data_IF_299349069294
#
_entry.id   IF_299349069294
#
_cell.length_a   1.000
_cell.length_b   1.000
_cell.length_c   1.000
_cell.angle_alpha   90.00
_cell.angle_beta   90.00
_cell.angle_gamma   90.00
#
_symmetry.space_group_name_H-M   'P 1'
#
loop_
_entity.id
_entity.type
_entity.pdbx_description
1 polymer ?
#
# COMPACT_ATOMS: atom_id res chain seq x y z
N UNK A 1 -13.28 -20.51 4.34
CA UNK A 1 -13.50 -19.12 4.08
C UNK A 1 -14.02 -19.07 5.91
N UNK A 2 -12.82 -17.73 5.98
CA UNK A 2 -13.18 -17.06 7.44
C UNK A 2 -13.93 -16.30 7.84
N UNK A 3 -15.66 -16.87 7.86
CA UNK A 3 -16.85 -15.75 8.94
C UNK A 3 -16.47 -14.69 9.39
N UNK A 4 -15.14 -14.74 10.09
CA UNK A 4 -15.18 -13.82 11.43
C UNK A 4 -14.21 -12.54 10.31
N UNK A 5 -13.18 -13.00 9.50
CA UNK A 5 -12.29 -12.06 8.96
C UNK A 5 -12.13 -12.21 7.76
N UNK A 6 -13.14 -11.79 6.96
CA UNK A 6 -12.93 -12.17 5.87
C UNK A 6 -11.93 -11.22 4.34
N UNK A 7 -11.68 -10.05 5.60
CA UNK A 7 -10.75 -8.91 4.87
C UNK A 7 -8.90 -9.67 5.30
N UNK A 8 -8.73 -8.80 4.34
CA UNK A 8 -6.94 -8.53 4.86
C UNK A 8 -6.52 -7.15 4.58
N UNK A 9 -6.06 -5.91 5.46
CA UNK A 9 -5.35 -5.02 4.84
C UNK A 9 -3.74 -5.34 4.50
N UNK A 10 -3.18 -4.85 3.48
CA UNK A 10 -1.83 -5.15 3.16
C UNK A 10 -0.86 -4.38 4.09
N UNK A 11 -0.01 -4.89 4.74
CA UNK A 11 0.45 -4.01 5.54
C UNK A 11 2.34 -4.20 5.25
N UNK A 12 2.90 -4.69 4.15
CA UNK A 12 3.96 -4.59 3.97
C UNK A 12 3.66 -3.27 2.59
N UNK A 13 4.98 -2.33 2.55
CA UNK A 13 5.31 -1.15 1.51
C UNK A 13 5.14 -2.25 0.13
N UNK A 14 5.18 -2.82 -0.39
CA UNK A 14 4.50 -3.81 -1.64
C UNK A 14 4.60 -5.41 -1.11
N UNK A 15 3.12 -5.86 -1.59
CA UNK A 15 2.96 -7.40 -1.75
C UNK A 15 2.68 -7.71 -2.70
N UNK A 16 3.57 -8.94 -3.52
CA UNK A 16 3.24 -9.45 -4.74
C UNK A 16 2.32 -10.65 -4.51
N UNK A 17 1.43 -10.17 -5.49
CA UNK A 17 0.04 -11.56 -5.94
C UNK A 17 0.89 -12.56 -6.89
N UNK A 18 0.76 -13.63 -6.75
CA UNK A 18 1.20 -14.71 -7.44
C UNK A 18 -0.10 -15.56 -8.10
N UNK A 19 0.07 -16.22 -9.41
CA UNK A 19 -0.54 -16.78 -9.84
C UNK A 19 -1.16 -18.15 -9.41
N UNK A 20 -0.35 -18.95 -8.09
CA UNK A 20 -0.61 -19.69 -7.37
C UNK A 20 0.66 -19.00 -6.03
N UNK A 21 0.11 -20.41 -5.08
CA UNK A 21 0.60 -20.35 -3.80
C UNK A 21 1.77 -20.51 -3.54
N UNK A 22 2.98 -20.39 -3.99
CA UNK A 22 4.27 -20.62 -4.22
C UNK A 22 5.54 -19.58 -4.48
N UNK A 23 6.43 -19.14 -4.06
CA UNK A 23 7.17 -17.59 -4.35
C UNK A 23 7.62 -17.92 -6.00
N UNK A 24 7.70 -19.37 -6.56
CA UNK A 24 8.00 -19.32 -7.80
C UNK A 24 7.01 -19.61 -8.91
N UNK A 25 5.81 -19.15 -8.37
CA UNK A 25 4.66 -19.01 -9.62
C UNK A 25 4.80 -17.72 -10.05
N UNK A 26 4.26 -17.13 -11.57
CA UNK A 26 4.43 -16.08 -12.08
C UNK A 26 3.57 -14.87 -11.26
N UNK A 27 4.17 -13.75 -11.17
CA UNK A 27 4.03 -12.78 -10.54
C UNK A 27 2.65 -12.39 -11.53
N UNK A 28 1.25 -12.18 -10.69
CA UNK A 28 0.13 -11.66 -11.34
C UNK A 28 -0.12 -10.15 -11.27
N UNK A 29 0.20 -9.78 -10.29
CA UNK A 29 0.07 -8.39 -9.89
C UNK A 29 0.77 -8.08 -8.65
N UNK A 30 1.28 -6.32 -8.12
CA UNK A 30 0.95 -6.27 -6.63
C UNK A 30 0.18 -5.32 -6.03
N UNK A 31 0.03 -5.62 -4.85
CA UNK A 31 -0.51 -4.47 -3.76
C UNK A 31 0.45 -4.03 -2.50
N UNK A 32 -0.07 -2.44 -2.67
CA UNK A 32 0.76 -1.54 -1.60
C UNK A 32 0.19 -1.55 0.03
N UNK A 33 0.78 -1.32 1.10
CA UNK A 33 0.23 -0.96 1.79
C UNK A 33 -0.86 -0.29 1.98
N UNK A 34 -1.76 -0.63 3.04
CA UNK A 34 -3.41 -0.28 3.03
C UNK A 34 -4.36 -0.43 1.76
N UNK A 35 -3.74 -1.36 0.72
CA UNK A 35 -5.18 -1.87 0.09
C UNK A 35 -5.94 -3.21 0.76
N UNK A 36 -7.43 -2.79 0.93
CA UNK A 36 -8.03 -3.88 1.30
C UNK A 36 -7.86 -5.00 0.63
N UNK A 37 -7.87 -6.51 0.53
CA UNK A 37 -7.99 -7.76 -0.17
C UNK A 37 -9.31 -8.50 0.57
N UNK A 38 -10.42 -8.91 -0.40
CA UNK A 38 -10.94 -9.97 -0.26
C UNK A 38 -10.55 -11.23 -0.22
N UNK A 39 -10.58 -12.16 1.17
CA UNK A 39 -9.86 -13.38 1.48
C UNK A 39 -10.91 -14.06 1.17
N UNK A 40 -10.83 -15.20 -0.04
CA UNK A 40 -11.23 -16.13 -0.83
C UNK A 40 -11.40 -17.15 -0.32
N UNK A 41 -9.89 -17.84 0.03
CA UNK A 41 -9.73 -18.76 0.51
C UNK A 41 -8.24 -19.26 1.10
N UNK A 42 -7.56 -19.42 2.13
CA UNK A 42 -6.09 -20.55 2.52
C UNK A 42 -5.82 -21.41 1.93
N UNK A 43 -4.09 -21.21 1.47
CA UNK A 43 -3.83 -22.54 1.40
C UNK A 43 -2.50 -22.32 1.50
N UNK A 44 -2.08 -23.10 2.95
CA UNK A 44 -0.61 -23.61 3.59
C UNK A 44 -0.46 -21.73 3.97
N UNK A 45 0.64 -21.45 3.87
CA UNK A 45 1.16 -20.06 4.02
C UNK A 45 0.50 -18.67 3.15
N UNK A 46 -0.66 -18.84 2.33
CA UNK A 46 -0.65 -18.20 1.25
C UNK A 46 -2.36 -18.19 1.53
N UNK A 47 -2.91 -17.00 0.87
CA UNK A 47 -4.25 -16.65 1.08
C UNK A 47 -4.49 -16.10 -0.68
N UNK A 48 -5.64 -17.18 -1.42
CA UNK A 48 -6.26 -16.31 -2.40
C UNK A 48 -7.36 -15.49 -2.22
N UNK A 49 -7.04 -14.06 -2.98
CA UNK A 49 -7.46 -13.10 -2.46
C UNK A 49 -8.04 -12.42 -3.77
N UNK A 50 -8.72 -11.26 -3.66
CA UNK A 50 -9.33 -10.40 -4.55
C UNK A 50 -9.11 -8.78 -4.31
N UNK A 51 -8.35 -8.02 -5.38
CA UNK A 51 -8.16 -6.75 -4.51
C UNK A 51 -9.00 -5.51 -5.60
N UNK A 52 -9.02 -4.62 -5.05
CA UNK A 52 -9.99 -3.48 -5.49
C UNK A 52 -10.31 -3.44 -7.09
N UNK A 53 -9.24 -4.20 -7.59
CA UNK A 53 -9.16 -4.06 -9.37
C UNK A 53 -9.35 -4.99 -9.42
N UNK A 54 -9.96 -6.05 -9.28
CA UNK A 54 -10.63 -7.34 -9.19
C UNK A 54 -9.49 -8.72 -9.63
N UNK A 55 -8.31 -8.09 -9.53
CA UNK A 55 -7.39 -9.71 -9.50
C UNK A 55 -7.67 -10.28 -8.95
N UNK A 56 -8.12 -11.30 -8.77
CA UNK A 56 -7.63 -13.50 -8.21
C UNK A 56 -6.50 -13.67 -8.14
N UNK A 57 -5.80 -13.73 -7.19
CA UNK A 57 -4.57 -14.25 -7.24
C UNK A 57 -3.92 -14.67 -5.61
N UNK A 58 -3.03 -15.25 -5.06
CA UNK A 58 -2.27 -15.86 -3.81
C UNK A 58 -1.03 -14.85 -3.44
N UNK A 59 -1.41 -14.14 -2.36
CA UNK A 59 -0.50 -13.19 -1.73
C UNK A 59 -0.06 -13.95 -0.09
N UNK A 60 1.08 -14.10 0.00
CA UNK A 60 1.60 -14.77 1.47
C UNK A 60 0.93 -13.95 2.30
N UNK A 61 0.51 -14.76 3.60
CA UNK A 61 0.23 -14.56 4.80
C UNK A 61 0.41 -13.09 5.53
N UNK A 62 1.51 -13.73 5.79
CA UNK A 62 2.23 -12.55 6.52
C UNK A 62 2.76 -11.20 5.58
N UNK A 63 1.93 -11.13 4.34
CA UNK A 63 1.90 -9.70 3.77
C UNK A 63 0.55 -8.65 4.45
N UNK A 64 -0.20 -9.05 4.94
CA UNK A 64 -1.36 -8.65 5.22
C UNK A 64 -1.57 -9.14 6.55
N UNK A 65 -2.67 -7.74 7.45
CA UNK A 65 -3.42 -7.81 8.60
C UNK A 65 -4.86 -8.34 8.72
N UNK A 66 -5.35 -9.45 8.63
CA UNK A 66 -6.64 -9.72 8.81
C UNK A 66 -7.72 -8.98 9.52
N UNK A 67 -8.39 -8.55 9.49
CA UNK A 67 -9.67 -7.93 9.92
C UNK A 67 -10.83 -8.29 9.45
N UNK A 68 -12.08 -8.03 10.24
CA UNK A 68 -13.43 -8.02 10.14
C UNK A 68 -14.26 -7.04 9.11
N UNK A 69 -15.44 -7.06 8.72
CA UNK A 69 -15.74 -6.29 7.92
C UNK A 69 -16.04 -4.67 8.84
N UNK A 70 -16.71 -5.10 10.07
CA UNK A 70 -16.38 -3.68 11.02
C UNK A 70 -14.74 -3.16 11.35
N UNK A 71 -14.08 -3.68 11.35
CA UNK A 71 -12.71 -3.16 10.97
C UNK A 71 -12.02 -2.31 9.93
N UNK A 72 -12.42 -3.10 8.91
CA UNK A 72 -12.92 -2.38 7.57
C UNK A 72 -13.62 -0.95 6.95
N UNK A 73 -14.22 -1.73 7.47
CA UNK A 73 -15.03 0.04 7.97
C UNK A 73 -14.71 0.93 8.46
N UNK A 74 -14.63 0.79 10.28
CA UNK A 74 -13.33 2.18 10.84
C UNK A 74 -12.41 2.13 10.08
N UNK A 75 -11.79 1.17 9.51
CA UNK A 75 -10.43 1.69 8.55
C UNK A 75 -10.74 3.32 7.58
N UNK A 76 -11.70 2.66 6.97
CA UNK A 76 -12.56 3.59 5.65
C UNK A 76 -13.01 4.90 6.28
N UNK A 77 -13.29 4.58 7.84
CA UNK A 77 -13.72 6.20 8.22
C UNK A 77 -12.67 6.92 8.82
N UNK A 78 -11.26 6.33 9.05
CA UNK A 78 -10.22 6.67 10.05
C UNK A 78 -10.11 7.97 8.75
N UNK A 79 -8.90 8.50 9.48
CA UNK A 79 -8.49 9.84 9.05
C UNK A 79 -6.86 9.18 8.79
N UNK A 80 -6.70 9.33 7.18
CA UNK A 80 -5.42 8.61 6.69
C UNK A 80 -4.73 9.38 5.90
N UNK A 81 -3.57 9.27 5.70
CA UNK A 81 -2.49 9.72 4.86
C UNK A 81 -1.90 8.82 3.84
N UNK A 82 -1.91 9.14 2.44
CA UNK A 82 -1.13 8.60 1.31
C UNK A 82 0.23 9.67 1.19
N UNK A 83 1.18 8.12 1.12
CA UNK A 83 2.91 9.15 0.69
C UNK A 83 2.41 8.89 -0.76
N UNK A 84 3.38 10.69 -0.91
CA UNK A 84 3.07 11.27 -2.25
C UNK A 84 4.17 11.88 -2.72
N UNK A 85 5.49 10.80 -2.37
CA UNK A 85 6.79 11.27 -3.06
C UNK A 85 7.20 9.40 -3.35
N UNK A 86 8.42 9.52 -3.97
CA UNK A 86 8.45 8.36 -5.13
C UNK A 86 8.97 7.08 -3.65
N UNK A 87 9.08 7.31 -2.83
CA UNK A 87 9.81 6.50 -1.65
C UNK A 87 10.14 7.54 -0.73
N UNK A 88 10.04 6.95 0.96
CA UNK A 88 10.54 7.27 2.19
C UNK A 88 10.45 6.23 3.29
N UNK A 89 10.31 6.63 4.56
CA UNK A 89 10.32 5.50 5.60
C UNK A 89 9.38 6.10 6.67
N UNK A 90 9.00 5.07 7.32
CA UNK A 90 7.92 5.74 8.65
C UNK A 90 9.40 5.07 9.79
N UNK A 91 9.68 6.65 10.35
CA UNK A 91 10.65 6.08 11.37
C UNK A 91 10.43 5.77 12.95
N UNK A 92 10.82 5.48 14.06
CA UNK A 92 10.15 5.05 15.27
C UNK A 92 10.03 6.75 15.85
N UNK A 93 11.37 7.63 15.66
CA UNK A 93 11.23 9.07 16.29
C UNK A 93 11.16 10.15 14.78
N UNK A 94 10.64 11.12 15.31
CA UNK A 94 10.82 12.21 14.07
C UNK A 94 12.08 12.47 13.60
N UNK A 95 13.53 12.49 13.97
CA UNK A 95 14.57 12.80 13.42
C UNK A 95 15.91 11.57 13.93
N UNK A 96 16.30 11.17 13.08
CA UNK A 96 17.45 9.90 13.30
C UNK A 96 16.92 9.10 14.14
N UNK A 97 15.11 8.48 13.85
CA UNK A 97 14.66 7.37 14.00
C UNK A 97 15.13 6.44 13.33
N UNK A 98 15.08 4.76 13.42
CA UNK A 98 15.02 3.51 12.98
C UNK A 98 13.76 3.75 12.23
N UNK A 99 14.29 2.74 10.97
CA UNK A 99 13.05 2.47 10.16
C UNK A 99 12.25 1.56 10.61
N UNK A 100 11.36 1.63 10.79
CA UNK A 100 9.64 1.17 11.47
C UNK A 100 9.65 0.35 9.98
N UNK A 101 9.29 1.28 8.55
CA UNK A 101 8.85 0.36 7.26
C UNK A 101 9.29 1.35 5.99
N UNK A 102 9.58 1.01 5.54
CA UNK A 102 9.85 1.40 4.18
C UNK A 102 8.80 1.53 3.32
N UNK A 103 8.45 2.77 2.44
CA UNK A 103 7.12 3.44 2.26
C UNK A 103 7.65 3.88 0.55
N UNK A 104 6.45 3.35 0.03
CA UNK A 104 6.06 3.69 -1.37
C UNK A 104 5.30 4.83 -1.85
N UNK A 105 5.13 5.23 -2.81
CA UNK A 105 4.16 6.44 -3.31
C UNK A 105 3.32 5.37 -3.62
N UNK A 106 1.42 5.75 -2.73
CA UNK A 106 0.07 5.21 -2.82
C UNK A 106 0.28 4.82 -1.49
N UNK A 107 1.30 4.41 -0.92
CA UNK A 107 1.02 3.51 0.89
C UNK A 107 0.20 4.39 1.46
N UNK A 108 -0.90 3.69 2.02
CA UNK A 108 -2.46 4.49 2.99
C UNK A 108 -1.55 4.05 4.59
N UNK A 109 -1.49 4.52 5.42
CA UNK A 109 -1.46 4.84 6.66
C UNK A 109 -2.76 5.47 7.85
N UNK A 110 -2.70 4.73 9.28
CA UNK A 110 -3.67 5.62 9.60
C UNK A 110 -3.04 7.10 10.18
N UNK A 111 -3.77 7.91 10.87
CA UNK A 111 -3.48 9.47 11.16
C UNK A 111 -3.10 8.74 13.04
N UNK A 112 -2.28 9.27 13.65
CA UNK A 112 -2.07 9.26 15.10
C UNK A 112 -1.54 10.24 15.37
N UNK A 113 -1.55 11.44 14.86
CA UNK A 113 -1.04 12.70 15.14
C UNK A 113 -0.04 13.66 14.83
N UNK A 114 0.23 14.76 15.33
CA UNK A 114 1.53 15.59 14.82
C UNK A 114 3.00 15.98 15.97
N UNK A 115 3.77 15.56 15.92
CA UNK A 115 4.79 16.47 16.34
C UNK A 115 5.64 17.33 15.26
N UNK A 116 5.74 18.78 15.69
CA UNK A 116 6.46 19.64 14.68
C UNK A 116 5.85 19.40 13.46
N UNK A 117 6.92 19.12 12.56
CA UNK A 117 6.80 18.88 10.97
C UNK A 117 6.45 17.46 10.64
N UNK A 118 6.22 17.08 11.38
CA UNK A 118 5.93 15.09 11.20
C UNK A 118 4.82 14.72 11.91
N UNK A 119 4.22 13.91 10.75
CA UNK A 119 2.93 13.29 11.27
C UNK A 119 2.84 11.88 11.82
N UNK A 120 2.69 11.39 12.63
CA UNK A 120 2.77 10.52 13.09
C UNK A 120 1.65 9.42 12.52
N UNK A 121 1.92 8.18 12.00
CA UNK A 121 0.87 7.45 11.33
C UNK A 121 1.56 5.61 12.01
N UNK A 122 0.14 5.02 11.42
CA UNK A 122 0.50 3.86 11.51
C UNK A 122 0.12 2.92 10.75
N UNK A 123 0.91 1.13 10.24
CA UNK A 123 0.42 0.79 9.73
C UNK A 123 -0.49 -0.44 9.73
N UNK A 124 -1.11 -0.82 8.65
CA UNK A 124 -2.30 -1.56 9.39
C UNK A 124 -2.28 -2.82 10.37
N UNK A 125 -0.73 -3.17 10.20
CA UNK A 125 -0.92 -3.97 11.89
C UNK A 125 -0.63 -3.46 13.10
N UNK A 126 -0.20 -1.72 12.64
CA UNK A 126 -0.63 -1.28 14.09
C UNK A 126 1.23 -0.80 14.01
N UNK A 127 1.73 -0.95 13.62
CA UNK A 127 3.05 -0.14 14.21
C UNK A 127 3.12 1.10 13.82
N UNK A 128 3.47 1.93 14.72
CA UNK A 128 3.41 3.56 14.72
C UNK A 128 4.90 3.86 14.54
N UNK A 129 4.74 5.45 13.78
CA UNK A 129 6.18 6.07 13.59
C UNK A 129 5.78 7.38 12.83
N UNK A 130 6.76 7.98 12.35
CA UNK A 130 6.46 9.27 11.88
C UNK A 130 7.48 9.48 10.48
N UNK A 131 6.60 10.42 9.79
CA UNK A 131 6.98 10.82 8.11
C UNK A 131 6.44 12.35 8.16
N UNK A 132 7.42 12.88 7.52
CA UNK A 132 7.85 14.50 7.31
C UNK A 132 6.43 15.05 6.69
N UNK A 133 5.80 16.18 6.72
CA UNK A 133 4.59 16.20 6.45
C UNK A 133 4.97 16.65 5.25
N UNK A 134 5.91 16.57 4.44
CA UNK A 134 5.74 17.36 2.76
C UNK A 134 5.87 15.53 2.17
N UNK A 135 5.83 14.65 2.79
CA UNK A 135 5.93 13.46 1.98
C UNK A 135 4.49 12.69 2.11
N UNK A 136 4.11 13.19 2.57
CA UNK A 136 2.46 12.51 2.79
C UNK A 136 1.54 13.35 2.42
N UNK A 137 0.31 13.12 2.17
CA UNK A 137 -1.10 14.09 1.97
C UNK A 137 -1.94 13.66 2.97
N UNK A 138 -3.09 14.54 3.37
CA UNK A 138 -4.12 13.54 3.82
C UNK A 138 -5.28 12.93 2.75
N UNK A 139 -5.34 11.80 2.83
CA UNK A 139 -6.17 10.94 1.94
C UNK A 139 -7.33 11.93 1.12
N UNK A 140 -8.06 12.23 1.90
CA UNK A 140 -9.41 13.19 1.55
C UNK A 140 -8.75 14.23 1.05
N UNK A 141 -8.13 15.23 1.07
CA UNK A 141 -7.62 16.16 0.03
C UNK A 141 -6.97 15.61 -0.86
N UNK A 142 -6.20 14.62 -1.08
CA UNK A 142 -5.61 13.75 -1.94
C UNK A 142 -6.73 13.13 -3.24
N UNK A 143 -7.72 12.34 -2.60
CA UNK A 143 -8.95 11.93 -3.54
C UNK A 143 -9.74 13.11 -3.91
N UNK A 144 -9.83 14.27 -3.99
CA UNK A 144 -10.21 15.57 -3.90
C UNK A 144 -9.73 16.19 -5.00
N UNK A 145 -8.84 15.70 -5.47
CA UNK A 145 -7.97 16.57 -6.63
C UNK A 145 -8.62 16.10 -7.66
N UNK A 146 -8.74 17.38 -8.40
CA UNK A 146 -9.28 16.95 -10.10
C UNK A 146 -8.33 16.71 -10.97
N UNK A 147 -8.75 16.34 -11.96
CA UNK A 147 -8.16 15.65 -13.00
C UNK A 147 -7.12 17.17 -13.97
N UNK A 148 -5.64 16.48 -13.28
CA UNK A 148 -4.53 17.39 -13.76
C UNK A 148 -3.11 16.56 -15.17
N UNK A 149 -3.57 16.23 -16.12
CA UNK A 149 -3.11 15.51 -16.78
C UNK A 149 -1.29 16.01 -16.96
N UNK A 150 -0.67 17.19 -16.17
CA UNK A 150 0.48 17.68 -15.96
C UNK A 150 0.70 17.14 -15.31
N UNK A 151 0.22 17.13 -13.40
CA UNK A 151 0.30 16.34 -12.63
C UNK A 151 0.68 14.36 -13.12
N UNK A 152 -0.24 14.23 -13.67
CA UNK A 152 0.14 12.73 -14.11
C UNK A 152 1.13 12.17 -14.77
N UNK A 153 1.71 13.32 -15.65
CA UNK A 153 3.00 13.41 -16.46
C UNK A 153 3.83 13.57 -15.57
N UNK A 154 4.22 14.33 -14.58
CA UNK A 154 5.11 14.53 -13.92
C UNK A 154 5.30 13.42 -12.71
N UNK A 155 4.37 12.47 -12.28
CA UNK A 155 4.39 11.17 -11.67
C UNK A 155 5.30 10.62 -12.59
N UNK A 156 4.25 10.23 -13.48
CA UNK A 156 5.58 9.13 -14.72
C UNK A 156 6.65 9.91 -15.20
N UNK A 157 7.06 10.97 -15.10
CA UNK A 157 8.57 11.34 -15.10
C UNK A 157 9.48 10.58 -13.98
N UNK A 158 8.69 10.71 -12.99
CA UNK A 158 9.23 10.17 -11.55
C UNK A 158 9.78 8.96 -11.64
N UNK A 159 9.35 8.04 -12.68
CA UNK A 159 9.39 6.44 -12.77
C UNK A 159 10.79 6.37 -13.63
N UNK A 160 11.11 7.27 -14.24
CA UNK A 160 12.26 7.01 -15.41
C UNK A 160 13.23 6.61 -14.51
N UNK A 161 13.89 5.69 -14.98
CA UNK A 161 15.28 4.91 -14.23
C UNK A 161 14.72 3.46 -13.88
N UNK A 162 13.72 3.50 -13.36
CA UNK A 162 13.07 2.11 -12.76
C UNK A 162 12.86 0.90 -13.59
N UNK A 163 13.16 0.18 -12.81
CA UNK A 163 13.49 -1.48 -13.68
C UNK A 163 12.21 -1.75 -13.94
N UNK A 164 12.15 -2.24 -15.08
CA UNK A 164 11.03 -3.30 -15.15
C UNK A 164 10.67 -4.49 -14.93
N UNK A 165 9.36 -4.65 -14.40
CA UNK A 165 9.02 -5.77 -13.71
C UNK A 165 7.33 -6.29 -14.09
N UNK A 166 7.33 -7.78 -14.57
CA UNK A 166 6.04 -8.10 -15.12
C UNK A 166 5.15 -7.98 -13.55
N UNK A 167 4.11 -7.83 -13.91
CA UNK A 167 3.07 -7.69 -13.03
C UNK A 167 3.70 -6.75 -11.34
N UNK A 168 4.77 -5.25 -11.82
CA UNK A 168 4.96 -4.50 -11.25
C UNK A 168 3.79 -3.17 -11.02
N UNK A 169 2.92 -2.95 -9.85
CA UNK A 169 2.63 -1.65 -9.90
C UNK A 169 3.26 -0.92 -8.63
N UNK A 170 4.30 -0.39 -8.26
CA UNK A 170 4.78 0.30 -7.10
C UNK A 170 5.78 1.24 -8.10
N UNK A 171 6.19 2.10 -7.34
CA UNK A 171 7.87 3.07 -7.80
C UNK A 171 8.98 1.95 -7.60
N UNK A 172 9.01 0.90 -6.97
CA UNK A 172 10.74 0.31 -7.03
C UNK A 172 10.74 0.01 -8.31
N UNK A 173 9.68 -0.94 -8.97
CA UNK A 173 9.38 -2.04 -9.96
C UNK A 173 8.22 -2.06 -10.61
N UNK A 174 8.05 -1.44 -11.93
CA UNK A 174 6.76 -1.32 -12.81
C UNK A 174 6.59 -2.30 -14.04
N UNK A 175 5.53 -2.80 -14.72
CA UNK A 175 5.41 -3.00 -15.89
C UNK A 175 4.64 -1.74 -16.79
N UNK A 176 4.75 -1.56 -17.87
CA UNK A 176 3.45 -0.77 -18.83
C UNK A 176 2.13 -0.76 -18.14
N UNK A 177 1.59 -1.41 -17.64
CA UNK A 177 0.37 -1.57 -17.24
C UNK A 177 0.52 -0.67 -15.46
N UNK A 178 0.72 -1.32 -15.03
CA UNK A 178 1.79 -0.98 -13.53
C UNK A 178 2.41 1.04 -13.79
N UNK A 179 2.85 1.24 -14.94
CA UNK A 179 3.23 2.72 -14.86
C UNK A 179 1.88 3.58 -14.82
N UNK A 180 0.54 3.14 -15.58
CA UNK A 180 -0.36 3.70 -16.01
C UNK A 180 -0.83 4.27 -14.49
N UNK A 181 -1.36 2.69 -13.51
CA UNK A 181 -1.39 2.71 -12.32
C UNK A 181 -1.41 3.49 -11.41
N UNK A 182 0.09 3.84 -11.11
CA UNK A 182 1.08 4.26 -10.58
C UNK A 182 0.99 6.27 -10.56
N UNK A 183 0.50 5.99 -12.16
CA UNK A 183 0.75 7.88 -12.71
C UNK A 183 -0.56 8.19 -12.56
N UNK A 184 -1.86 7.60 -12.19
CA UNK A 184 -3.14 8.11 -12.22
C UNK A 184 -3.57 8.09 -10.58
#
# INVERSE_FOLDING_TARGET
>A
FTKEKPWGLVKLSIASLRTGGKHAAEMATQAIMGTPVKILEFAGDWARVQTPDQYIAYIPKNSMYQITQAQLDAWRQSTRYIVNVYQTQLADTPKNGMTVSDLVMGNILEYKGKSGKYIKLATPDGREGYVHQSEVKELSEWANQTFDAELIKKVAFRMMGSGYLWGGTSTKLTDCSGLVKVSY
#
